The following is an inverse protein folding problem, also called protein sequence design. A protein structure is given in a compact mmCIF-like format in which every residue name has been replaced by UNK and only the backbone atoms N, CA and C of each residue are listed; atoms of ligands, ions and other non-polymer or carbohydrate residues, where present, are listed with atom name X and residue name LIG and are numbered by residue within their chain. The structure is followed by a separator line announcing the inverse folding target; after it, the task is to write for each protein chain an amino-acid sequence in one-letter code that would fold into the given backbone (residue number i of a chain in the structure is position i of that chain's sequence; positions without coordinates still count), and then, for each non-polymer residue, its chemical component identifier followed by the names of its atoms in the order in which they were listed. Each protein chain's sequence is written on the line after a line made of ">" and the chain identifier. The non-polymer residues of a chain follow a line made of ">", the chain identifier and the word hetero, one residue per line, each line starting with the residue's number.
data_IF_927613903054
#
_entry.id   IF_927613903054
#
_cell.length_a   1.000
_cell.length_b   1.000
_cell.length_c   1.000
_cell.angle_alpha   90.00
_cell.angle_beta   90.00
_cell.angle_gamma   90.00
#
_symmetry.space_group_name_H-M   'P 1'
#
loop_
_entity.id
_entity.type
_entity.pdbx_description
1 polymer ?
#
# COMPACT_ATOMS: atom_id res chain seq x y z
N UNK A 1 -15.22 -17.65 -6.84
CA UNK A 1 -15.33 -16.61 -8.31
C UNK A 1 -14.26 -17.55 -8.83
N UNK A 2 -15.08 -17.94 -10.03
CA UNK A 2 -14.16 -18.72 -10.90
C UNK A 2 -13.49 -18.31 -12.15
N UNK A 3 -13.81 -17.16 -12.39
CA UNK A 3 -13.10 -16.22 -13.34
C UNK A 3 -13.15 -14.65 -12.70
N UNK A 4 -12.02 -14.31 -13.00
CA UNK A 4 -11.30 -12.74 -13.23
C UNK A 4 -10.68 -12.56 -14.49
N UNK A 5 -10.91 -11.42 -14.32
CA UNK A 5 -10.96 -10.61 -15.94
C UNK A 5 -9.35 -9.48 -15.08
N UNK A 6 -8.28 -9.28 -16.47
CA UNK A 6 -6.89 -8.30 -16.06
C UNK A 6 -7.80 -6.92 -16.51
N UNK A 7 -7.37 -6.31 -16.21
CA UNK A 7 -7.68 -4.30 -16.30
C UNK A 7 -7.47 -4.58 -17.77
N UNK A 8 -7.49 -3.39 -18.48
CA UNK A 8 -6.87 -3.30 -19.48
C UNK A 8 -5.39 -2.23 -19.42
N UNK A 9 -5.32 -1.52 -18.32
CA UNK A 9 -4.27 -1.15 -18.24
C UNK A 9 -3.33 -1.13 -16.98
N UNK A 10 -1.94 -1.48 -17.38
CA UNK A 10 -1.14 -1.61 -15.97
C UNK A 10 -1.50 -1.56 -14.95
N UNK A 11 -0.88 -2.67 -13.58
CA UNK A 11 -1.13 -2.00 -12.42
C UNK A 11 -0.01 -2.03 -11.81
N UNK A 12 -0.24 -0.64 -10.79
CA UNK A 12 1.23 0.07 -10.12
C UNK A 12 0.72 -0.51 -8.86
N UNK A 13 1.26 -1.56 -8.07
CA UNK A 13 0.77 -1.80 -6.51
C UNK A 13 1.64 -0.97 -5.89
N UNK A 14 1.42 0.15 -5.17
CA UNK A 14 1.97 1.09 -3.70
C UNK A 14 1.70 0.53 -3.00
N UNK A 15 3.11 0.51 -1.56
CA UNK A 15 3.00 0.28 -0.63
C UNK A 15 3.11 1.34 0.72
N UNK A 16 2.12 1.14 1.55
CA UNK A 16 2.10 2.14 2.78
C UNK A 16 3.12 2.46 3.56
N UNK A 17 3.46 3.29 4.46
CA UNK A 17 4.53 3.54 5.45
C UNK A 17 4.86 2.27 5.86
N UNK A 18 6.14 1.78 6.00
CA UNK A 18 7.13 0.58 6.60
C UNK A 18 7.27 -0.28 5.58
N UNK A 19 6.98 0.00 4.13
CA UNK A 19 6.74 -0.41 3.03
C UNK A 19 8.27 -0.94 2.98
N UNK A 20 9.15 -2.14 3.49
CA UNK A 20 10.78 -2.53 3.59
C UNK A 20 10.82 -3.79 2.05
N UNK A 21 11.76 -3.90 1.54
CA UNK A 21 12.27 -5.25 0.27
C UNK A 21 12.86 -5.87 1.83
N UNK A 22 13.23 -5.77 3.16
CA UNK A 22 13.92 -6.61 4.09
C UNK A 22 13.37 -5.57 5.44
N UNK A 23 12.75 -6.45 6.26
CA UNK A 23 12.92 -6.72 7.74
C UNK A 23 13.89 -7.91 8.19
N UNK A 24 14.67 -7.54 8.86
CA UNK A 24 15.23 -8.40 9.35
C UNK A 24 14.95 -9.14 10.79
N UNK A 25 13.79 -9.88 10.52
CA UNK A 25 12.97 -10.19 11.41
C UNK A 25 14.12 -11.64 12.41
N UNK A 26 15.16 -11.41 13.07
CA UNK A 26 15.88 -11.95 13.46
C UNK A 26 15.50 -10.97 14.98
N UNK A 27 14.95 -11.82 16.05
CA UNK A 27 15.19 -11.36 17.82
C UNK A 27 16.74 -12.45 17.43
N UNK A 28 17.98 -11.42 17.59
CA UNK A 28 19.13 -12.15 17.33
C UNK A 28 19.27 -12.77 18.85
N UNK A 29 19.40 -13.90 18.76
CA UNK A 29 19.87 -15.09 20.26
C UNK A 29 20.44 -14.16 21.08
N UNK A 30 21.57 -13.29 20.36
CA UNK A 30 22.33 -12.44 21.34
C UNK A 30 21.41 -11.47 22.04
N UNK A 31 20.69 -10.46 21.45
CA UNK A 31 19.79 -10.07 22.14
C UNK A 31 19.10 -10.24 23.32
N UNK A 32 18.62 -11.64 23.30
CA UNK A 32 18.01 -12.22 24.54
C UNK A 32 19.02 -12.85 25.43
N UNK A 33 19.80 -13.17 24.72
CA UNK A 33 21.66 -13.50 25.62
C UNK A 33 21.85 -12.26 26.49
N UNK A 34 21.69 -11.14 25.88
CA UNK A 34 22.25 -10.04 26.62
C UNK A 34 21.14 -9.19 27.62
N UNK A 35 19.66 -9.35 27.28
CA UNK A 35 18.85 -8.95 28.38
C UNK A 35 19.08 -10.18 29.38
N UNK A 36 19.01 -10.83 29.23
CA UNK A 36 18.97 -12.55 30.24
C UNK A 36 20.53 -11.98 30.90
N UNK A 37 21.67 -11.80 30.66
CA UNK A 37 23.05 -11.64 31.04
C UNK A 37 23.22 -9.75 31.51
N UNK A 38 22.35 -8.76 31.94
CA UNK A 38 22.38 -7.81 32.54
C UNK A 38 23.62 -6.85 31.78
N UNK A 39 24.00 -6.85 30.89
CA UNK A 39 25.15 -5.95 29.95
C UNK A 39 24.73 -4.22 29.80
N UNK A 40 24.60 -3.29 30.07
CA UNK A 40 24.61 -2.17 29.49
C UNK A 40 24.72 -2.50 28.22
N UNK A 41 23.74 -1.91 26.94
CA UNK A 41 23.61 -1.63 25.95
C UNK A 41 23.94 0.17 25.44
N UNK A 42 24.71 0.48 25.03
CA UNK A 42 25.03 1.49 24.10
C UNK A 42 24.75 1.33 22.53
N UNK A 43 23.46 2.45 22.20
CA UNK A 43 22.75 1.95 20.90
C UNK A 43 23.46 3.01 19.53
N UNK A 44 24.55 1.96 18.85
CA UNK A 44 25.17 1.95 17.80
C UNK A 44 24.30 1.53 16.92
N UNK A 45 23.68 2.05 15.65
CA UNK A 45 22.65 1.62 14.87
C UNK A 45 23.59 1.52 13.67
N UNK A 46 24.50 0.58 13.30
CA UNK A 46 24.92 -0.03 12.03
C UNK A 46 24.18 -1.15 11.56
N UNK A 47 23.23 -0.17 10.38
CA UNK A 47 22.52 -1.21 9.57
C UNK A 47 23.50 -1.37 8.17
N UNK A 48 24.17 -2.91 8.02
CA UNK A 48 25.01 -3.21 7.18
C UNK A 48 24.86 -4.53 7.09
N UNK A 49 23.35 -5.32 7.17
CA UNK A 49 23.72 -6.64 7.02
C UNK A 49 23.20 -8.08 5.94
N UNK A 50 23.81 -8.53 5.19
CA UNK A 50 23.41 -9.41 4.17
C UNK A 50 22.55 -10.52 4.68
N UNK A 51 21.75 -10.45 5.34
CA UNK A 51 21.70 -12.33 5.75
C UNK A 51 20.22 -12.58 6.46
N UNK A 52 19.23 -11.36 5.81
CA UNK A 52 17.90 -11.40 5.96
C UNK A 52 16.73 -12.50 5.25
N UNK A 53 16.26 -13.06 6.09
CA UNK A 53 14.71 -13.59 4.70
C UNK A 53 13.64 -12.46 4.60
N UNK A 54 14.04 -11.79 3.42
CA UNK A 54 13.18 -10.98 2.99
C UNK A 54 11.84 -11.34 2.73
N UNK A 55 10.72 -10.81 3.66
CA UNK A 55 9.21 -11.45 3.16
C UNK A 55 8.72 -10.18 2.32
N UNK A 56 8.04 -10.29 1.08
CA UNK A 56 7.82 -9.61 -0.01
C UNK A 56 6.21 -8.97 0.93
N UNK A 57 6.27 -7.46 0.59
CA UNK A 57 4.91 -6.68 1.15
C UNK A 57 3.59 -7.03 -0.17
N UNK A 58 3.90 -7.62 -1.17
CA UNK A 58 2.54 -8.00 -1.65
C UNK A 58 2.80 -9.58 -1.81
N UNK A 59 2.91 -10.37 -0.84
CA UNK A 59 3.09 -11.64 -0.84
C UNK A 59 1.96 -12.65 -2.00
N UNK A 60 2.35 -13.56 -2.99
CA UNK A 60 1.49 -14.40 -3.90
C UNK A 60 0.74 -12.80 -4.75
N UNK A 61 0.35 -11.70 -4.59
CA UNK A 61 -0.21 -10.65 -5.29
C UNK A 61 0.03 -10.85 -6.47
N UNK A 62 1.29 -10.28 -6.60
CA UNK A 62 1.60 -9.85 -7.88
C UNK A 62 1.68 -10.95 -9.02
N UNK A 63 2.08 -12.01 -8.82
CA UNK A 63 2.07 -13.28 -9.16
C UNK A 63 0.74 -13.75 -9.53
N UNK A 64 -0.12 -13.70 -8.88
CA UNK A 64 -1.47 -14.04 -9.05
C UNK A 64 -2.42 -12.81 -10.35
N UNK A 65 -2.17 -11.79 -9.85
CA UNK A 65 -2.26 -10.66 -10.97
C UNK A 65 -1.86 -11.35 -12.46
N UNK A 66 -0.49 -11.38 -12.30
CA UNK A 66 0.19 -11.62 -13.90
C UNK A 66 -0.09 -13.26 -14.24
N UNK A 67 -0.63 -14.15 -13.21
CA UNK A 67 -1.30 -15.23 -13.93
C UNK A 67 -2.38 -14.82 -14.78
N UNK A 68 -3.20 -14.09 -14.61
CA UNK A 68 -4.41 -13.31 -15.24
C UNK A 68 -4.26 -12.45 -15.98
N UNK A 69 -2.98 -12.29 -16.51
CA UNK A 69 -3.09 -11.42 -17.55
C UNK A 69 -2.70 -9.85 -17.66
N UNK A 70 -3.08 -9.51 -15.73
CA UNK A 70 -2.54 -8.47 -15.87
C UNK A 70 -0.51 -7.52 -15.82
N UNK A 71 -0.16 -6.58 -16.71
CA UNK A 71 0.99 -6.23 -17.12
C UNK A 71 0.64 -5.57 -14.82
N UNK A 72 2.22 -6.08 -14.20
CA UNK A 72 2.19 -5.28 -13.20
C UNK A 72 3.07 -4.80 -12.62
N UNK A 73 3.16 -3.58 -12.09
CA UNK A 73 4.61 -2.68 -11.49
C UNK A 73 4.64 -2.74 -9.80
N UNK A 74 5.33 -3.23 -9.39
CA UNK A 74 5.60 -3.27 -8.32
C UNK A 74 6.24 -1.96 -7.56
N UNK A 75 5.86 -1.00 -7.33
CA UNK A 75 6.70 0.71 -6.81
C UNK A 75 7.38 0.55 -5.40
N UNK A 76 8.27 0.98 -5.49
CA UNK A 76 9.38 0.88 -4.21
C UNK A 76 9.43 2.16 -4.01
N UNK A 77 9.12 2.18 -2.71
CA UNK A 77 9.43 4.35 -2.50
C UNK A 77 10.07 4.43 -0.57
N UNK A 78 10.76 5.24 -0.09
CA UNK A 78 11.27 5.23 1.44
C UNK A 78 9.89 4.66 2.01
N UNK A 79 10.79 4.04 3.50
CA UNK A 79 9.74 3.59 4.32
C UNK A 79 8.78 4.10 4.96
N UNK A 80 9.41 5.47 5.53
CA UNK A 80 9.44 6.65 6.45
C UNK A 80 9.90 7.95 5.68
N UNK A 81 9.49 8.11 4.70
CA UNK A 81 9.28 9.39 4.45
C UNK A 81 8.52 10.52 4.42
N UNK A 82 8.80 11.61 3.74
CA UNK A 82 7.38 12.59 3.32
C UNK A 82 6.90 11.63 2.70
N UNK A 83 5.27 12.48 2.32
CA UNK A 83 4.03 11.97 1.43
C UNK A 83 5.03 12.38 -0.01
N UNK A 84 5.43 13.67 -0.10
CA UNK A 84 6.18 14.30 -0.99
C UNK A 84 7.49 13.78 -1.52
N UNK A 85 8.30 13.36 -0.76
CA UNK A 85 9.76 12.33 -0.88
C UNK A 85 9.00 11.06 -1.84
N UNK A 86 8.07 10.50 -0.77
CA UNK A 86 7.59 9.17 -1.24
C UNK A 86 6.78 9.31 -2.86
N UNK A 87 6.01 10.07 -2.90
CA UNK A 87 5.40 10.51 -4.33
C UNK A 87 6.25 11.40 -5.22
N UNK A 88 7.49 11.39 -5.09
CA UNK A 88 8.49 12.11 -5.69
C UNK A 88 9.73 10.66 -6.15
N UNK A 89 9.60 9.73 -5.61
CA UNK A 89 10.51 8.59 -5.45
C UNK A 89 9.21 7.82 -6.27
N UNK A 90 8.24 7.85 -6.18
CA UNK A 90 7.18 7.11 -7.13
C UNK A 90 7.06 7.61 -8.30
N UNK A 91 7.17 8.58 -8.66
CA UNK A 91 7.21 9.21 -9.90
C UNK A 91 8.36 8.59 -10.71
N UNK A 92 9.26 8.47 -10.40
CA UNK A 92 10.89 8.34 -10.95
C UNK A 92 10.85 7.08 -10.74
N UNK A 93 9.80 5.84 -10.10
CA UNK A 93 10.09 4.50 -10.70
C UNK A 93 8.97 3.97 -11.51
N UNK A 94 7.81 4.67 -11.55
CA UNK A 94 6.94 4.46 -12.60
C UNK A 94 7.55 5.49 -13.73
N UNK A 95 7.93 6.14 -14.10
CA UNK A 95 8.61 7.02 -14.66
C UNK A 95 9.71 5.93 -15.68
N UNK A 96 10.13 5.44 -14.85
CA UNK A 96 11.59 4.20 -15.44
C UNK A 96 10.79 3.43 -15.88
N UNK A 97 10.06 2.73 -15.06
CA UNK A 97 9.38 1.12 -15.83
C UNK A 97 8.38 1.48 -17.25
N UNK A 98 7.39 2.82 -17.01
CA UNK A 98 7.12 2.50 -18.16
C UNK A 98 7.75 3.28 -19.39
N UNK A 99 9.10 4.10 -18.58
CA UNK A 99 10.22 4.14 -20.21
C UNK A 99 10.68 2.73 -20.75
N UNK A 100 10.58 1.71 -20.21
CA UNK A 100 11.01 0.05 -20.73
C UNK A 100 9.31 -0.01 -21.34
N UNK A 101 8.31 -0.26 -20.94
CA UNK A 101 7.13 -0.34 -21.50
C UNK A 101 7.03 0.42 -22.83
N UNK A 102 7.18 1.68 -22.93
CA UNK A 102 7.14 2.35 -24.32
C UNK A 102 7.47 1.88 -25.47
N UNK A 103 8.83 0.63 -25.17
CA UNK A 103 9.42 0.35 -26.42
C UNK A 103 8.91 -1.13 -26.84
N UNK A 104 8.01 -1.46 -26.25
CA UNK A 104 6.89 -2.62 -26.16
C UNK A 104 5.99 -2.57 -27.30
N UNK A 105 5.49 -3.14 -28.11
CA UNK A 105 4.08 -2.91 -28.16
C UNK A 105 3.25 -2.74 -27.80
N UNK A 106 1.85 -2.28 -27.91
CA UNK A 106 0.59 -1.74 -27.30
C UNK A 106 -0.31 -3.38 -26.99
N UNK A 107 0.18 -4.22 -27.63
CA UNK A 107 -0.90 -5.89 -27.39
C UNK A 107 -0.08 -6.63 -26.61
N UNK A 108 0.94 -6.16 -26.14
CA UNK A 108 1.96 -6.86 -25.15
C UNK A 108 1.89 -6.30 -24.04
N UNK A 109 1.09 -4.90 -23.66
CA UNK A 109 1.27 -4.25 -22.51
C UNK A 109 -0.51 -3.96 -22.14
N UNK A 110 -1.64 -3.57 -22.77
CA UNK A 110 -2.52 -3.23 -22.66
C UNK A 110 -3.23 -4.73 -23.31
N UNK A 111 -4.11 -5.15 -22.17
CA UNK A 111 -4.54 -6.45 -21.88
C UNK A 111 -6.18 -6.02 -22.75
N UNK A 112 -5.74 -5.75 -24.44
CA UNK A 112 -7.51 -5.89 -24.76
C UNK A 112 -7.96 -7.13 -25.21
N UNK A 113 -9.36 -6.95 -24.77
CA UNK A 113 -10.56 -7.18 -25.35
C UNK A 113 -11.94 -7.09 -24.34
N UNK A 114 -12.24 -6.16 -24.86
CA UNK A 114 -13.52 -6.14 -24.57
C UNK A 114 -14.61 -4.94 -25.08
N UNK A 115 -14.40 -4.72 -26.48
CA UNK A 115 -15.16 -4.34 -27.23
C UNK A 115 -14.06 -4.15 -28.69
N UNK A 116 -15.11 -5.16 -29.77
CA UNK A 116 -14.46 -5.20 -31.18
C UNK A 116 -15.08 -4.37 -32.48
N UNK A 117 -15.35 -3.10 -31.64
CA UNK A 117 -15.50 -2.12 -33.07
C UNK A 117 -14.84 -0.88 -32.32
N UNK A 118 -13.55 -0.83 -32.34
CA UNK A 118 -12.83 0.22 -32.21
C UNK A 118 -11.16 -0.36 -33.47
N UNK A 119 -11.59 -0.29 -34.85
CA UNK A 119 -10.63 -0.54 -35.54
C UNK A 119 -9.15 -1.22 -34.92
N UNK A 120 -8.51 -2.09 -35.31
CA UNK A 120 -7.31 -2.49 -35.05
C UNK A 120 -6.02 -1.46 -35.26
N UNK A 121 -5.68 -0.89 -34.35
CA UNK A 121 -5.00 0.21 -33.81
C UNK A 121 -4.06 -0.69 -33.96
N UNK A 122 -2.76 0.00 -35.62
CA UNK A 122 -1.83 -0.77 -35.62
C UNK A 122 -0.89 -1.07 -34.59
N UNK A 123 -0.47 -2.33 -34.18
CA UNK A 123 0.60 -2.63 -33.10
C UNK A 123 1.62 -1.93 -33.05
N UNK A 124 1.99 -0.76 -32.96
CA UNK A 124 2.90 0.35 -32.74
C UNK A 124 3.51 0.60 -31.09
N UNK A 125 4.42 0.92 -31.11
CA UNK A 125 5.15 1.04 -29.60
C UNK A 125 4.71 2.80 -28.96
N UNK A 126 4.30 2.84 -27.97
CA UNK A 126 3.99 4.50 -27.47
C UNK A 126 4.93 5.24 -27.67
N UNK A 127 6.39 4.89 -27.96
CA UNK A 127 7.36 5.77 -28.45
C UNK A 127 7.14 6.42 -29.83
N UNK A 128 6.85 5.42 -30.69
CA UNK A 128 6.40 6.15 -32.15
C UNK A 128 5.36 7.33 -32.13
N UNK A 129 4.64 6.96 -31.44
CA UNK A 129 3.48 7.99 -30.87
C UNK A 129 3.69 9.15 -30.59
N UNK A 130 4.69 9.09 -29.62
CA UNK A 130 4.80 9.69 -28.10
C UNK A 130 3.96 10.08 -26.91
N UNK A 131 2.98 8.91 -27.12
CA UNK A 131 1.72 8.84 -26.30
C UNK A 131 2.38 8.36 -24.92
N UNK A 132 1.67 8.60 -23.69
CA UNK A 132 1.75 8.42 -22.33
C UNK A 132 1.08 6.96 -21.84
N UNK A 133 1.69 5.93 -21.51
CA UNK A 133 1.52 4.75 -20.98
C UNK A 133 0.44 5.14 -19.83
N UNK A 134 -0.91 4.49 -19.87
CA UNK A 134 -2.24 4.61 -18.52
C UNK A 134 -1.41 3.89 -17.89
N UNK A 135 -1.73 4.17 -16.54
CA UNK A 135 -1.57 2.97 -15.15
C UNK A 135 -2.93 3.19 -14.11
N UNK A 136 -3.33 1.87 -13.77
CA UNK A 136 -3.80 1.68 -12.65
C UNK A 136 -3.14 2.04 -11.59
N UNK A 137 -3.61 2.70 -10.13
CA UNK A 137 -2.89 2.59 -8.97
C UNK A 137 -3.23 2.11 -8.12
N UNK A 138 -3.00 0.82 -7.31
CA UNK A 138 -3.74 -0.04 -6.62
C UNK A 138 -2.72 0.45 -5.18
N UNK A 139 -3.08 1.02 -3.93
CA UNK A 139 -2.32 1.30 -3.09
C UNK A 139 -2.92 1.28 -2.00
N UNK A 140 -1.97 0.74 -1.09
CA UNK A 140 -2.39 0.24 0.49
C UNK A 140 -1.70 1.31 1.58
N UNK A 141 -2.86 1.65 2.78
CA UNK A 141 -2.48 2.76 3.70
C UNK A 141 -1.64 3.66 2.99
N UNK A 142 -0.58 4.43 3.58
CA UNK A 142 -0.02 5.73 3.46
C UNK A 142 0.01 5.54 1.79
N UNK A 143 0.26 4.86 0.88
CA UNK A 143 0.62 4.53 -0.32
C UNK A 143 -0.29 5.35 -1.13
N UNK A 144 -1.65 5.44 -0.67
CA UNK A 144 -3.22 6.56 -0.96
C UNK A 144 -2.78 7.65 -1.39
N UNK A 145 -1.97 8.12 -0.15
CA UNK A 145 -1.44 9.31 0.11
C UNK A 145 -0.42 10.01 -1.08
N UNK A 146 0.45 9.30 -1.22
CA UNK A 146 1.37 9.59 -1.82
C UNK A 146 1.19 9.19 -3.44
N UNK A 147 0.31 8.22 -3.80
CA UNK A 147 -0.09 8.42 -5.38
C UNK A 147 -1.67 9.95 -5.38
N UNK A 148 -2.22 10.47 -3.95
CA UNK A 148 -2.78 11.51 -4.32
C UNK A 148 -2.18 12.44 -4.65
N UNK A 149 -0.93 12.56 -3.95
CA UNK A 149 -0.32 13.90 -4.03
C UNK A 149 0.80 13.72 -5.44
N UNK A 150 0.97 12.41 -5.51
CA UNK A 150 1.73 12.06 -7.27
C UNK A 150 0.84 12.72 -8.32
N UNK A 151 -0.54 12.49 -8.48
CA UNK A 151 -1.71 12.90 -9.36
C UNK A 151 -1.78 14.45 -9.39
N UNK A 152 -1.94 14.73 -8.17
CA UNK A 152 -2.01 16.44 -8.26
C UNK A 152 -1.21 17.02 -8.08
N UNK A 153 0.43 16.91 -7.91
CA UNK A 153 1.08 17.72 -7.76
C UNK A 153 2.44 17.58 -8.47
N UNK A 154 2.53 16.16 -9.43
CA UNK A 154 3.54 16.16 -10.34
C UNK A 154 3.08 15.80 -11.60
N UNK A 155 4.04 16.68 -12.03
CA UNK A 155 3.50 16.50 -13.59
C UNK A 155 4.14 14.85 -14.34
N UNK A 156 3.83 14.00 -14.69
CA UNK A 156 4.25 12.88 -15.46
C UNK A 156 4.45 13.11 -16.75
N UNK A 157 5.71 12.60 -18.01
CA UNK A 157 6.09 12.95 -19.14
C UNK A 157 5.59 11.47 -19.77
N UNK A 158 6.19 10.40 -19.22
CA UNK A 158 5.64 8.79 -19.58
C UNK A 158 4.82 8.00 -19.37
N UNK A 159 4.04 8.72 -18.36
CA UNK A 159 1.99 8.06 -18.16
C UNK A 159 1.36 9.02 -17.76
N UNK A 160 0.27 8.46 -17.59
CA UNK A 160 -0.88 9.14 -17.02
C UNK A 160 -1.50 7.86 -16.55
N UNK A 161 -1.92 8.62 -14.72
CA UNK A 161 -2.76 7.95 -13.81
C UNK A 161 -4.46 7.99 -14.55
N UNK A 162 -4.98 6.55 -14.97
CA UNK A 162 -6.48 7.01 -14.99
C UNK A 162 -7.38 6.02 -13.94
N UNK A 163 -6.55 5.96 -12.93
CA UNK A 163 -7.39 5.44 -11.79
C UNK A 163 -6.70 5.21 -10.35
N UNK A 164 -6.98 5.34 -9.57
CA UNK A 164 -6.40 4.81 -7.92
C UNK A 164 -7.65 4.15 -7.02
N UNK A 165 -7.21 3.15 -6.90
CA UNK A 165 -7.73 2.41 -5.73
C UNK A 165 -7.20 2.56 -4.09
N UNK A 166 -7.34 3.16 -3.36
CA UNK A 166 -6.76 3.12 -2.17
C UNK A 166 -7.58 1.87 -1.32
N UNK A 167 -6.70 1.10 -0.36
CA UNK A 167 -6.89 0.26 0.39
C UNK A 167 -6.88 0.89 1.45
N UNK A 168 -7.70 0.71 2.41
CA UNK A 168 -7.04 1.25 4.07
C UNK A 168 -6.34 2.61 4.30
N UNK A 169 -6.49 3.64 3.19
CA UNK A 169 -5.57 4.87 3.06
C UNK A 169 -6.23 5.76 4.21
N UNK A 170 -5.46 6.17 5.36
CA UNK A 170 -5.85 7.68 5.99
C UNK A 170 -6.27 8.52 5.83
N UNK A 171 -7.40 8.92 4.90
CA UNK A 171 -7.31 9.73 4.07
C UNK A 171 -7.86 11.52 4.60
N UNK A 172 -8.32 11.13 6.26
CA UNK A 172 -8.36 11.91 7.00
C UNK A 172 -7.69 11.78 8.13
N UNK A 173 -6.22 11.53 8.32
CA UNK A 173 -5.62 10.52 8.99
C UNK A 173 -5.43 9.81 10.05
N UNK A 174 -5.06 9.77 11.24
CA UNK A 174 -5.17 8.58 11.75
C UNK A 174 -5.08 9.14 13.58
N UNK A 175 -6.32 8.43 13.95
CA UNK A 175 -6.05 8.86 15.55
C UNK A 175 -4.59 8.52 16.53
N UNK A 176 -4.38 7.28 15.79
CA UNK A 176 -2.97 6.58 16.14
C UNK A 176 -1.99 7.47 16.08
N UNK A 177 -1.98 7.66 15.14
CA UNK A 177 -0.49 9.05 14.69
C UNK A 177 -1.06 10.01 15.39
N UNK A 178 -1.91 10.59 15.70
CA UNK A 178 -2.47 11.83 16.93
C UNK A 178 -1.70 11.50 17.90
N UNK A 179 -2.11 10.47 18.46
CA UNK A 179 -1.62 9.51 19.75
C UNK A 179 -0.03 9.78 19.77
N UNK A 180 0.49 8.89 19.29
CA UNK A 180 2.08 9.15 18.63
C UNK A 180 2.63 10.38 18.93
N UNK A 181 2.39 10.80 18.02
CA UNK A 181 2.68 12.66 18.13
C UNK A 181 2.50 13.08 19.72
N UNK A 182 1.67 13.43 20.38
CA UNK A 182 1.14 13.64 21.82
C UNK A 182 1.95 13.04 22.69
N UNK A 183 2.28 11.62 22.66
CA UNK A 183 3.76 11.25 23.72
C UNK A 183 4.49 11.46 23.21
N UNK A 184 4.77 11.62 21.99
CA UNK A 184 6.57 12.31 21.59
C UNK A 184 6.69 13.66 22.05
N UNK A 185 5.91 14.51 22.53
CA UNK A 185 5.56 15.92 23.00
C UNK A 185 6.27 15.59 24.36
N UNK A 186 6.71 14.65 25.06
CA UNK A 186 6.84 14.22 26.38
C UNK A 186 8.49 13.07 26.30
N UNK A 187 9.06 13.51 24.92
CA UNK A 187 10.23 12.60 24.93
C UNK A 187 11.38 13.84 24.90
N UNK A 188 12.49 13.09 25.21
CA UNK A 188 13.63 13.88 25.04
C UNK A 188 13.51 14.51 24.04
N UNK A 189 14.32 16.26 23.21
CA UNK A 189 13.74 16.80 22.21
C UNK A 189 14.90 16.33 20.87
N UNK A 190 16.08 15.06 21.14
CA UNK A 190 16.92 14.78 20.28
C UNK A 190 15.81 13.66 19.63
N UNK A 191 14.92 13.18 20.18
CA UNK A 191 14.01 12.01 19.66
C UNK A 191 13.01 12.62 18.66
N UNK A 192 13.39 12.74 17.42
CA UNK A 192 12.34 13.62 16.69
C UNK A 192 11.41 11.80 15.52
N UNK A 193 10.42 12.16 15.80
CA UNK A 193 9.64 11.00 14.83
C UNK A 193 9.86 11.36 13.81
N UNK A 194 9.70 10.13 12.67
CA UNK A 194 9.70 10.66 11.53
C UNK A 194 9.04 11.39 10.68
N UNK A 195 8.99 11.84 9.31
CA UNK A 195 8.12 12.66 8.78
C UNK A 195 6.71 12.54 8.59
N UNK A 196 6.40 11.27 8.07
CA UNK A 196 5.00 10.13 7.74
C UNK A 196 4.54 10.28 9.10
N UNK A 197 4.85 10.34 10.25
CA UNK A 197 3.88 9.83 11.17
C UNK A 197 3.20 11.27 11.72
N UNK A 198 4.12 12.16 11.50
CA UNK A 198 3.62 13.45 11.80
C UNK A 198 2.71 13.83 10.71
N UNK A 199 3.06 13.38 9.25
CA UNK A 199 1.82 13.83 7.87
C UNK A 199 0.93 12.82 8.30
N UNK A 200 0.80 11.88 9.00
CA UNK A 200 -0.46 11.06 8.81
C UNK A 200 -1.95 11.39 9.89
N UNK A 201 -1.21 12.63 10.81
CA UNK A 201 -1.81 13.29 11.69
C UNK A 201 -3.61 13.72 11.04
N UNK A 202 -4.46 13.61 11.72
CA UNK A 202 -5.43 14.04 11.65
C UNK A 202 -5.62 15.39 11.12
N UNK A 203 -4.89 16.21 11.71
CA UNK A 203 -4.70 17.67 11.81
C UNK A 203 -3.97 18.20 10.38
N UNK A 204 -3.30 16.90 10.14
CA UNK A 204 -1.53 17.87 9.28
C UNK A 204 -2.79 16.52 7.39
N UNK A 205 -3.44 15.87 7.46
CA UNK A 205 -4.31 15.79 6.72
C UNK A 205 -5.61 16.74 6.42
N UNK A 206 -5.86 17.47 7.43
CA UNK A 206 -6.83 18.53 6.80
C UNK A 206 -6.71 19.35 5.93
N UNK A 207 -5.15 19.99 6.31
CA UNK A 207 -4.48 20.72 5.36
C UNK A 207 -4.33 19.96 3.68
N UNK A 208 -3.53 19.35 3.78
CA UNK A 208 -3.62 18.13 2.79
C UNK A 208 -4.28 17.79 1.68
N UNK A 209 -5.77 17.73 2.42
CA UNK A 209 -7.05 17.80 1.68
C UNK A 209 -7.24 18.64 0.93
N UNK A 210 -7.05 20.01 1.48
CA UNK A 210 -7.37 21.34 0.72
C UNK A 210 -6.69 21.75 -0.15
N UNK A 211 -5.33 21.13 -0.26
CA UNK A 211 -4.36 21.28 -1.50
C UNK A 211 -4.35 20.35 -2.57
N UNK A 212 -4.22 19.30 -1.85
CA UNK A 212 -4.32 17.91 -2.71
C UNK A 212 -5.79 17.36 -3.59
N UNK A 213 -5.76 17.92 -4.85
CA UNK A 213 -6.87 18.24 -5.28
C UNK A 213 -7.32 16.48 -6.14
N UNK A 214 -8.43 15.91 -6.55
CA UNK A 214 -8.60 14.76 -7.42
C UNK A 214 -8.56 15.54 -8.92
N UNK A 215 -7.83 15.05 -9.77
CA UNK A 215 -8.10 15.30 -11.12
C UNK A 215 -9.29 14.75 -11.39
N UNK A 216 -10.00 15.50 -12.36
CA UNK A 216 -11.45 15.07 -12.41
C UNK A 216 -11.58 13.74 -14.27
N UNK A 217 -10.27 13.41 -14.54
CA UNK A 217 -9.62 12.51 -15.32
C UNK A 217 -9.67 11.24 -15.17
N UNK A 218 -9.08 11.36 -13.19
CA UNK A 218 -8.84 10.33 -12.53
C UNK A 218 -9.94 9.52 -11.99
N UNK A 219 -10.06 8.41 -11.93
CA UNK A 219 -11.23 7.45 -10.84
C UNK A 219 -10.63 7.23 -9.70
N UNK A 220 -11.35 7.57 -8.77
CA UNK A 220 -10.64 7.18 -7.24
C UNK A 220 -11.91 6.11 -6.88
N UNK A 221 -11.29 5.12 -6.70
CA UNK A 221 -11.99 3.85 -5.92
C UNK A 221 -11.71 3.50 -4.01
N UNK A 222 -12.73 3.62 -3.30
CA UNK A 222 -11.93 3.32 -1.98
C UNK A 222 -12.37 2.13 -0.73
N UNK A 223 -11.67 1.38 -0.31
CA UNK A 223 -11.84 0.50 0.35
C UNK A 223 -11.53 0.41 2.10
N UNK A 224 -12.38 0.52 2.84
CA UNK A 224 -12.18 0.26 4.48
C UNK A 224 -12.07 -0.79 4.72
N UNK A 225 -11.39 -0.95 6.16
CA UNK A 225 -11.61 -2.28 6.90
C UNK A 225 -12.54 -2.52 8.25
N UNK A 226 -12.75 -3.42 9.39
CA UNK A 226 -12.85 -3.14 10.02
C UNK A 226 -12.62 -4.61 10.79
N UNK A 227 -12.43 -4.65 11.85
CA UNK A 227 -12.43 -6.19 13.10
C UNK A 227 -12.97 -5.93 14.19
N UNK A 228 -12.98 -6.48 14.93
CA UNK A 228 -13.01 -6.36 16.64
C UNK A 228 -12.00 -7.66 16.97
N UNK A 229 -10.71 -6.65 18.02
CA UNK A 229 -10.17 -7.35 18.44
C UNK A 229 -10.10 -8.39 19.45
N UNK A 230 -9.44 -9.45 19.70
CA UNK A 230 -9.65 -9.60 21.01
C UNK A 230 -7.79 -9.16 22.17
N UNK A 231 -8.32 -9.17 23.11
CA UNK A 231 -7.51 -8.69 24.27
C UNK A 231 -5.86 -8.79 23.66
N UNK A 232 -5.54 -10.09 23.12
CA UNK A 232 -4.16 -10.33 22.88
C UNK A 232 -3.94 -9.76 21.26
N UNK A 233 -4.56 -9.48 20.64
CA UNK A 233 -4.32 -8.53 19.71
C UNK A 233 -3.62 -7.77 19.34
N UNK A 234 -2.02 -7.12 18.58
CA UNK A 234 -1.58 -6.53 18.41
C UNK A 234 -2.01 -5.21 18.47
N UNK A 235 -2.85 -5.24 17.98
CA UNK A 235 -3.50 -3.91 17.62
C UNK A 235 -4.82 -3.12 18.54
N UNK A 236 -5.09 -4.57 19.54
CA UNK A 236 -6.11 -4.20 20.38
C UNK A 236 -5.73 -2.64 21.16
N UNK A 237 -4.56 -1.96 21.46
CA UNK A 237 -4.58 -0.73 21.93
C UNK A 237 -4.64 0.36 21.14
N UNK A 238 -4.19 0.14 19.57
CA UNK A 238 -4.33 1.36 18.85
C UNK A 238 -5.36 1.28 18.29
N UNK A 239 -6.45 -0.02 18.20
CA UNK A 239 -7.58 -0.22 17.90
C UNK A 239 -8.81 0.71 19.32
N UNK A 240 -8.52 0.42 20.09
CA UNK A 240 -9.38 1.18 21.31
C UNK A 240 -9.24 2.88 20.87
N UNK A 241 -8.04 3.09 21.18
CA UNK A 241 -7.97 4.59 20.85
C UNK A 241 -8.69 5.13 19.32
N UNK A 242 -8.89 4.51 18.47
CA UNK A 242 -9.48 5.41 16.89
C UNK A 242 -11.23 4.52 17.77
N UNK A 243 -11.49 3.57 18.27
CA UNK A 243 -12.65 3.25 18.27
C UNK A 243 -13.61 3.87 19.09
N UNK A 244 -12.82 4.60 20.14
CA UNK A 244 -13.30 5.77 20.93
C UNK A 244 -13.47 7.02 20.75
N UNK A 245 -13.25 7.20 19.20
CA UNK A 245 -13.12 8.78 19.01
C UNK A 245 -13.52 8.72 17.25
N UNK A 246 -13.66 7.73 16.48
CA UNK A 246 -13.90 7.61 15.25
C UNK A 246 -14.85 6.11 14.76
N UNK A 247 -15.14 5.24 15.59
CA UNK A 247 -15.69 4.01 15.66
C UNK A 247 -14.92 3.13 14.48
N UNK A 248 -15.68 2.19 13.80
CA UNK A 248 -14.96 0.91 13.12
C UNK A 248 -13.91 1.42 12.69
N UNK A 249 -12.99 0.23 13.19
CA UNK A 249 -11.63 0.43 12.55
C UNK A 249 -10.55 -0.88 12.19
N UNK A 250 -9.45 -0.96 11.50
CA UNK A 250 -8.81 -1.64 11.39
C UNK A 250 -7.59 -2.47 12.26
N UNK A 251 -7.66 -1.40 13.34
CA UNK A 251 -6.33 -1.32 14.18
C UNK A 251 -5.30 0.25 13.68
N UNK A 252 -5.56 0.51 12.63
CA UNK A 252 -4.51 1.55 12.20
C UNK A 252 -5.34 2.94 11.80
N UNK A 253 -6.30 2.52 11.18
CA UNK A 253 -7.10 3.64 10.25
C UNK A 253 -8.78 3.22 10.38
N UNK A 254 -9.59 4.33 11.01
CA UNK A 254 -10.95 4.35 10.91
C UNK A 254 -11.46 4.02 9.31
N UNK A 255 -12.77 3.55 9.54
CA UNK A 255 -13.72 3.15 8.19
C UNK A 255 -13.44 4.63 7.70
N UNK A 256 -14.08 5.68 8.28
CA UNK A 256 -14.59 6.40 7.70
C UNK A 256 -13.19 7.81 7.07
N UNK A 257 -11.83 7.50 7.80
CA UNK A 257 -10.39 7.90 7.34
C UNK A 257 -10.19 6.91 6.17
N UNK A 258 -11.01 6.21 5.76
CA UNK A 258 -10.67 5.41 5.03
C UNK A 258 -11.34 6.02 3.56
N UNK A 259 -12.74 6.27 3.36
CA UNK A 259 -13.25 6.69 2.58
C UNK A 259 -12.85 7.44 1.62
N UNK A 260 -12.99 7.53 -0.21
CA UNK A 260 -12.48 8.51 -1.17
C UNK A 260 -12.68 7.73 -1.91
N UNK A 261 -13.36 9.12 -2.96
CA UNK A 261 -14.20 8.68 -4.33
C UNK A 261 -15.15 7.70 -4.09
N UNK A 262 -15.36 7.18 -4.88
CA UNK A 262 -16.30 6.01 -5.14
C UNK A 262 -16.05 4.68 -3.96
N UNK A 263 -16.51 4.86 -3.18
CA UNK A 263 -16.56 3.82 -1.90
C UNK A 263 -17.00 2.56 -2.18
N UNK A 264 -16.17 1.28 -2.14
CA UNK A 264 -16.20 0.27 -2.49
C UNK A 264 -17.16 -0.82 -1.63
N UNK A 265 -16.28 -0.53 -0.16
CA UNK A 265 -16.79 -1.22 0.43
C UNK A 265 -15.81 -1.19 2.00
N UNK A 266 -16.56 -1.95 3.13
CA UNK A 266 -15.82 -2.33 4.35
C UNK A 266 -15.00 -3.66 4.17
N UNK A 267 -14.00 -4.22 4.13
CA UNK A 267 -13.49 -6.01 4.43
C UNK A 267 -13.78 -5.95 5.79
N UNK A 268 -14.85 -6.90 6.65
CA UNK A 268 -15.05 -7.01 8.01
C UNK A 268 -14.66 -8.08 8.40
N UNK A 269 -13.79 -8.15 9.30
CA UNK A 269 -13.00 -9.30 10.26
C UNK A 269 -11.62 -9.41 9.69
N UNK A 270 -10.82 -7.42 9.38
CA UNK A 270 -9.65 -7.73 8.25
C UNK A 270 -8.71 -6.58 9.35
N UNK A 271 -7.89 -6.82 9.97
CA UNK A 271 -6.96 -5.83 10.21
C UNK A 271 -5.70 -5.27 9.37
N UNK A 272 -5.18 -4.44 9.60
CA UNK A 272 -3.91 -3.60 8.85
C UNK A 272 -3.17 -4.21 8.00
N UNK A 273 -2.76 -5.52 8.86
CA UNK A 273 -1.58 -6.13 8.36
C UNK A 273 -2.01 -7.72 7.57
N UNK A 274 -3.43 -8.14 7.84
CA UNK A 274 -4.02 -9.18 6.51
C UNK A 274 -4.40 -8.64 5.31
N UNK A 275 -3.97 -7.70 5.12
CA UNK A 275 -4.53 -6.87 3.99
C UNK A 275 -3.27 -7.03 3.07
N UNK A 276 -2.41 -7.09 3.61
CA UNK A 276 -1.19 -7.73 2.68
C UNK A 276 -0.34 -8.72 2.93
N UNK A 277 -1.09 -9.95 3.18
CA UNK A 277 -1.15 -11.20 3.90
C UNK A 277 0.04 -11.69 4.48
N UNK A 278 0.60 -10.62 5.44
CA UNK A 278 1.77 -11.28 6.42
C UNK A 278 1.34 -11.79 7.46
N UNK A 279 0.31 -12.08 7.88
CA UNK A 279 -0.22 -12.90 8.41
C UNK A 279 0.49 -14.44 7.96
N UNK A 280 -0.22 -14.80 7.08
CA UNK A 280 0.16 -15.93 6.45
C UNK A 280 1.88 -16.32 6.31
N UNK A 281 1.81 -15.06 5.63
CA UNK A 281 3.75 -15.09 5.21
C UNK A 281 4.54 -15.26 6.65
N UNK A 282 4.29 -14.65 7.76
CA UNK A 282 4.28 -15.03 9.45
C UNK A 282 4.30 -16.45 9.81
N UNK A 283 3.15 -16.75 9.52
CA UNK A 283 2.63 -18.20 9.96
C UNK A 283 3.63 -19.47 9.51
N UNK A 284 3.90 -19.34 7.86
CA UNK A 284 4.82 -20.32 7.55
C UNK A 284 6.09 -20.09 8.43
N UNK A 285 6.71 -18.86 8.18
CA UNK A 285 7.90 -18.75 9.45
C UNK A 285 8.02 -19.22 10.35
N UNK A 286 7.35 -18.91 10.89
CA UNK A 286 6.83 -19.98 12.33
C UNK A 286 6.32 -20.67 12.50
N UNK A 287 5.84 -21.75 11.59
CA UNK A 287 5.74 -23.06 11.52
C UNK A 287 5.88 -24.16 12.35
N UNK A 288 6.54 -24.08 13.42
CA UNK A 288 7.47 -24.82 14.07
C UNK A 288 6.88 -24.89 15.58
N UNK A 289 6.27 -23.51 16.26
CA UNK A 289 5.60 -23.39 17.80
C UNK A 289 4.47 -22.84 18.40
N UNK A 290 3.80 -22.17 17.38
CA UNK A 290 2.22 -22.36 18.56
C UNK A 290 0.95 -22.98 18.08
N UNK A 291 0.31 -23.73 18.34
CA UNK A 291 -0.80 -24.52 17.98
C UNK A 291 -1.75 -23.32 18.78
N UNK A 292 -2.75 -22.80 18.04
CA UNK A 292 -3.95 -22.16 18.71
C UNK A 292 -4.24 -20.46 18.06
N UNK A 293 -4.32 -19.86 16.95
CA UNK A 293 -5.42 -19.33 16.32
C UNK A 293 -5.81 -19.11 14.86
N UNK A 294 -6.71 -19.96 14.77
CA UNK A 294 -7.36 -19.35 13.27
C UNK A 294 -7.92 -17.83 13.33
N UNK A 295 -6.71 -16.89 12.78
CA UNK A 295 -7.09 -15.29 12.57
C UNK A 295 -7.69 -16.03 11.14
N UNK A 296 -8.99 -15.15 10.60
CA UNK A 296 -9.87 -14.78 9.24
C UNK A 296 -9.27 -15.57 7.75
N UNK A 297 -9.55 -16.43 7.43
CA UNK A 297 -9.17 -16.53 6.15
C UNK A 297 -9.63 -15.44 4.67
N UNK A 298 -9.06 -14.27 4.70
CA UNK A 298 -9.38 -13.70 3.42
C UNK A 298 -7.95 -14.08 2.72
N UNK A 299 -8.42 -14.44 1.53
CA UNK A 299 -7.75 -14.57 0.33
C UNK A 299 -7.46 -13.30 0.18
N UNK A 300 -6.51 -12.79 0.97
CA UNK A 300 -6.04 -11.48 0.10
C UNK A 300 -5.81 -11.22 -1.14
N UNK A 301 -5.14 -12.65 -1.82
CA UNK A 301 -5.01 -12.55 -2.91
C UNK A 301 -6.03 -12.37 -4.38
N UNK A 302 -7.42 -13.13 -3.44
CA UNK A 302 -8.79 -12.69 -3.96
C UNK A 302 -9.24 -11.21 -4.11
N UNK A 303 -8.86 -10.84 -2.96
CA UNK A 303 -9.45 -9.20 -2.67
C UNK A 303 -8.63 -8.16 -4.27
N UNK A 304 -7.19 -8.61 -4.12
CA UNK A 304 -6.61 -8.32 -5.36
C UNK A 304 -6.99 -8.22 -6.61
N UNK A 305 -7.28 -9.88 -6.98
CA UNK A 305 -8.14 -9.95 -8.10
C UNK A 305 -9.07 -9.81 -8.49
N UNK A 306 -10.75 -9.23 -7.56
CA UNK A 306 -11.73 -8.98 -7.21
C UNK A 306 -11.34 -7.13 -7.94
N UNK A 307 -10.11 -6.44 -7.30
CA UNK A 307 -10.18 -5.23 -7.17
C UNK A 307 -9.96 -4.85 -8.80
N UNK A 308 -8.97 -5.75 -9.86
CA UNK A 308 -8.47 -6.15 -10.96
C UNK A 308 -9.54 -6.24 -11.80
N UNK A 309 -10.92 -6.90 -11.51
CA UNK A 309 -11.81 -7.47 -11.97
C UNK A 309 -12.67 -6.06 -12.06
N UNK A 310 -13.05 -5.60 -10.89
CA UNK A 310 -13.44 -4.14 -11.06
C UNK A 310 -12.79 -2.90 -12.09
N UNK A 311 -11.49 -2.82 -12.38
CA UNK A 311 -10.67 -1.98 -12.88
C UNK A 311 -11.25 -2.26 -14.35
N UNK A 312 -11.44 -3.77 -14.72
CA UNK A 312 -11.79 -4.33 -16.02
C UNK A 312 -12.88 -4.10 -16.66
N UNK A 313 -13.98 -4.48 -15.57
CA UNK A 313 -15.39 -4.17 -15.56
C UNK A 313 -16.04 -2.53 -15.85
N UNK A 314 -14.42 -1.85 -15.65
CA UNK A 314 -14.77 -0.07 -16.25
C UNK A 314 -14.19 0.10 -16.67
N UNK A 315 -13.41 -0.43 -17.81
CA UNK A 315 -13.04 -0.48 -18.79
C UNK A 315 -11.04 0.15 -18.72
N UNK A 316 -11.28 -0.14 -17.72
CA UNK A 316 -9.58 0.48 -16.79
C UNK A 316 -8.58 -0.55 -17.03
#
# INVERSE_FOLDING_TARGET
>A
KDEYQAPKYPIVLCHGLSGFDRLILVPSLNLISNVVSGKKIEPEFHINDHGGVALDYWFGIQEALQAKGSTVIVAKVPGFGSIEERADELNRFISRATGYLRKQSKSEIYHEDAHPDQGKETDESFEQRQEKVKVNLIAHSMGGLDCRYLISKIENKNFEVVSLTTITTPHRGSEVADHVVDLAKNLPEDIKLPPSIYQLTTNYLKGFNKEVLNDPNVQYLSYGASFIPKWFNVFYGTWQIINEKAGPNDGMVSVDSAKWGIYLGTLVNVDHLDLINWTNGFKRLMGRISPGDLGPQIDTVALYLDIADNLAKRGL
#
